data_IF_988821609817
#
_entry.id   IF_988821609817
#
_cell.length_a   1.000
_cell.length_b   1.000
_cell.length_c   1.000
_cell.angle_alpha   90.00
_cell.angle_beta   90.00
_cell.angle_gamma   90.00
#
_symmetry.space_group_name_H-M   'P 1'
#
loop_
_entity.id
_entity.type
_entity.pdbx_description
1 polymer ?
#
# COMPACT_ATOMS: atom_id res chain seq x y z
N UNK A 1 -21.23 -12.74 0.11
CA UNK A 1 -21.38 -12.19 0.19
C UNK A 1 -20.64 -11.40 0.30
N UNK A 2 -20.63 -11.04 0.05
CA UNK A 2 -20.09 -10.54 -0.44
C UNK A 2 -19.76 -9.08 -0.79
N UNK A 3 -19.78 -9.21 0.02
CA UNK A 3 -19.34 -7.93 -0.60
C UNK A 3 -19.43 -7.07 -1.15
N UNK A 4 -19.26 -6.95 -1.18
CA UNK A 4 -19.04 -5.66 -1.32
C UNK A 4 -18.21 -4.70 -0.93
N UNK A 5 -17.61 -4.79 -0.52
CA UNK A 5 -16.98 -3.33 -0.33
C UNK A 5 -16.99 -2.66 -1.07
N UNK A 6 -17.01 -2.99 -1.94
CA UNK A 6 -16.61 -2.45 -2.89
C UNK A 6 -17.00 -1.34 -3.45
N UNK A 7 -18.08 -1.29 -3.49
CA UNK A 7 -18.95 -0.46 -3.89
C UNK A 7 -18.31 1.03 -3.26
N UNK A 8 -17.77 1.33 -2.80
CA UNK A 8 -17.81 2.55 -2.44
C UNK A 8 -16.64 2.85 -3.28
N UNK A 9 -16.23 2.25 -3.91
CA UNK A 9 -15.49 2.64 -4.38
C UNK A 9 -15.37 3.68 -5.43
N UNK A 10 -16.16 3.97 -5.89
CA UNK A 10 -16.43 4.85 -7.14
C UNK A 10 -16.26 5.67 -7.08
N UNK A 11 -17.00 6.35 -7.01
CA UNK A 11 -17.22 7.94 -6.72
C UNK A 11 -16.69 8.52 -6.87
N UNK A 12 -15.93 9.04 -8.00
CA UNK A 12 -14.90 10.14 -8.29
C UNK A 12 -13.53 9.58 -8.17
N UNK A 13 -13.51 8.32 -8.55
CA UNK A 13 -12.20 7.71 -8.39
C UNK A 13 -11.93 7.37 -9.62
N UNK A 14 -10.45 7.42 -9.92
CA UNK A 14 -10.54 6.61 -11.32
C UNK A 14 -9.53 5.78 -11.32
N UNK A 15 -10.19 4.78 -12.24
CA UNK A 15 -9.82 3.11 -12.02
C UNK A 15 -9.09 2.93 -13.18
N UNK A 16 -7.91 2.51 -12.60
CA UNK A 16 -6.83 2.08 -14.02
C UNK A 16 -5.70 0.82 -13.22
N UNK A 17 -6.13 -0.32 -14.22
CA UNK A 17 -6.37 -0.07 -15.39
C UNK A 17 -8.25 -0.58 -14.82
N UNK A 18 -9.15 -0.93 -16.25
CA UNK A 18 -10.64 -1.19 -15.53
C UNK A 18 -10.27 -2.59 -14.44
N UNK A 19 -11.87 -2.21 -13.24
CA UNK A 19 -11.36 -3.21 -12.47
C UNK A 19 -11.96 -4.21 -12.79
N UNK A 20 -12.33 -5.65 -11.72
CA UNK A 20 -11.87 -6.73 -12.02
C UNK A 20 -11.94 -7.61 -10.69
N UNK A 21 -12.19 -8.33 -10.58
CA UNK A 21 -12.84 -9.33 -9.19
C UNK A 21 -11.15 -10.01 -8.98
N UNK A 22 -10.59 -9.71 -7.68
CA UNK A 22 -9.40 -10.70 -7.42
C UNK A 22 -9.65 -11.18 -6.25
N UNK A 23 -8.61 -12.60 -5.60
CA UNK A 23 -8.60 -12.83 -4.60
C UNK A 23 -7.48 -13.04 -4.30
N UNK A 24 -7.46 -12.43 -3.00
CA UNK A 24 -5.94 -12.39 -2.57
C UNK A 24 -5.82 -13.40 -1.62
N UNK A 25 -5.43 -14.49 -1.11
CA UNK A 25 -5.32 -15.25 0.00
C UNK A 25 -4.06 -15.34 0.78
N UNK A 26 -4.86 -14.81 2.10
CA UNK A 26 -4.10 -14.85 3.14
C UNK A 26 -3.11 -13.33 3.12
N UNK A 27 -3.71 -12.65 2.45
CA UNK A 27 -3.14 -11.14 2.62
C UNK A 27 -3.87 -10.62 3.77
N UNK A 28 -4.65 -10.63 4.66
CA UNK A 28 -4.96 -10.00 5.84
C UNK A 28 -5.30 -11.45 6.88
N UNK A 29 -4.18 -12.63 6.92
CA UNK A 29 -3.99 -13.37 7.89
C UNK A 29 -5.54 -14.20 8.09
N UNK A 30 -6.38 -13.88 7.48
CA UNK A 30 -7.93 -14.75 7.12
C UNK A 30 -8.24 -15.51 6.27
N UNK A 31 -7.27 -15.98 5.38
CA UNK A 31 -7.93 -16.87 4.59
C UNK A 31 -7.76 -15.58 2.97
N UNK A 32 -8.78 -16.33 2.22
CA UNK A 32 -8.69 -15.77 1.03
C UNK A 32 -9.96 -14.31 1.40
N UNK A 33 -9.61 -13.16 0.48
CA UNK A 33 -10.20 -11.60 0.35
C UNK A 33 -10.30 -11.54 -1.03
N UNK A 34 -11.57 -11.69 -1.47
CA UNK A 34 -11.99 -11.05 -1.99
C UNK A 34 -12.10 -9.33 -2.30
N UNK A 35 -11.19 -9.06 -3.33
CA UNK A 35 -11.20 -7.55 -3.69
C UNK A 35 -11.77 -7.65 -4.89
N UNK A 36 -12.96 -6.43 -5.05
CA UNK A 36 -13.30 -6.52 -6.32
C UNK A 36 -13.34 -5.50 -7.28
N UNK A 37 -12.78 -5.61 -7.95
CA UNK A 37 -12.86 -4.34 -8.67
C UNK A 37 -11.65 -3.74 -9.23
N UNK A 38 -10.63 -3.89 -8.35
CA UNK A 38 -9.75 -3.31 -8.50
C UNK A 38 -8.30 -4.11 -9.16
N UNK A 39 -7.45 -3.72 -9.84
CA UNK A 39 -6.32 -4.38 -10.24
C UNK A 39 -5.73 -4.38 -9.02
N UNK A 40 -4.02 -5.06 -8.38
CA UNK A 40 -3.58 -4.93 -7.77
C UNK A 40 -2.69 -3.63 -7.75
N UNK A 41 -2.28 -3.30 -8.70
CA UNK A 41 -1.49 -1.64 -9.28
C UNK A 41 -2.57 -0.63 -8.61
N UNK A 42 -3.92 -0.77 -8.59
CA UNK A 42 -4.52 0.51 -7.91
C UNK A 42 -4.67 0.33 -6.64
N UNK A 43 -4.71 -1.02 -5.54
CA UNK A 43 -4.12 -0.78 -4.87
C UNK A 43 -2.89 -0.81 -4.16
N UNK A 44 -1.91 -1.02 -4.41
CA UNK A 44 -0.38 -0.54 -4.87
C UNK A 44 -0.55 0.77 -4.55
N UNK A 45 -1.13 1.41 -5.72
CA UNK A 45 -1.05 3.25 -5.64
C UNK A 45 -1.51 3.52 -4.61
N UNK A 46 -2.79 2.91 -4.18
CA UNK A 46 -3.46 3.88 -3.07
C UNK A 46 -2.63 3.67 -1.66
N UNK A 47 -2.02 2.60 -1.70
CA UNK A 47 -1.84 2.66 -0.14
C UNK A 47 -0.01 2.88 -0.06
N UNK A 48 1.01 3.04 -1.22
CA UNK A 48 1.92 3.94 -1.43
C UNK A 48 1.52 5.24 -1.28
N UNK A 49 0.73 5.53 -1.66
CA UNK A 49 0.18 6.83 -1.46
C UNK A 49 0.45 7.36 -0.11
N UNK A 50 -0.75 7.04 0.47
CA UNK A 50 -1.04 6.86 1.15
C UNK A 50 0.09 6.60 2.77
N UNK A 51 1.01 5.85 2.34
CA UNK A 51 2.05 5.80 3.80
C UNK A 51 2.83 7.12 3.34
N UNK A 52 3.54 7.26 2.22
CA UNK A 52 4.01 8.38 1.80
C UNK A 52 3.46 9.78 2.55
N UNK A 53 2.33 10.03 2.48
CA UNK A 53 1.38 11.30 2.20
C UNK A 53 1.03 11.42 3.54
N UNK A 54 1.08 10.22 4.41
CA UNK A 54 0.77 10.13 6.05
C UNK A 54 2.12 10.92 6.71
N UNK A 55 3.42 9.79 6.15
CA UNK A 55 4.32 9.69 6.67
C UNK A 55 4.57 9.33 8.15
N UNK A 56 5.25 9.90 9.21
CA UNK A 56 4.91 9.64 10.75
C UNK A 56 4.05 9.80 11.00
N UNK A 57 2.97 10.72 10.52
CA UNK A 57 1.49 10.93 11.09
C UNK A 57 0.70 9.34 11.06
N UNK A 58 0.87 8.54 9.75
CA UNK A 58 0.28 8.01 10.08
C UNK A 58 -0.23 6.38 11.07
N UNK A 59 -1.26 6.80 11.46
CA UNK A 59 -1.74 5.46 12.43
C UNK A 59 -2.35 4.27 11.60
N UNK A 60 -2.29 3.97 10.55
CA UNK A 60 -2.26 2.64 9.81
C UNK A 60 -1.40 1.52 10.00
N UNK A 61 -0.60 1.16 10.58
CA UNK A 61 0.18 -0.02 10.11
C UNK A 61 0.34 -0.92 9.42
N UNK A 62 -1.22 -1.35 9.19
CA UNK A 62 -1.72 -2.33 8.00
C UNK A 62 -1.15 -1.98 6.66
N UNK A 63 -1.18 -0.60 6.27
CA UNK A 63 -0.82 -0.58 4.95
C UNK A 63 0.75 -0.67 4.68
N UNK A 64 1.26 -0.48 5.65
CA UNK A 64 3.05 -1.01 5.53
C UNK A 64 2.70 -2.71 5.56
N UNK A 65 2.35 -3.06 5.78
CA UNK A 65 2.17 -4.75 5.77
C UNK A 65 1.54 -4.60 4.40
N UNK A 66 0.35 -4.24 4.13
CA UNK A 66 0.07 -4.76 2.83
C UNK A 66 1.05 -4.97 2.20
N UNK A 67 1.62 -3.43 1.70
CA UNK A 67 2.43 -3.14 0.56
C UNK A 67 3.83 -4.47 0.77
N UNK A 68 4.05 -4.75 1.83
CA UNK A 68 5.41 -5.74 2.01
C UNK A 68 4.51 -7.01 1.33
N UNK A 69 3.23 -7.14 1.68
CA UNK A 69 3.17 -8.97 1.30
C UNK A 69 2.39 -8.77 0.12
N UNK A 70 2.11 -7.53 -0.89
CA UNK A 70 1.84 -7.69 -2.06
C UNK A 70 2.82 -7.51 -2.85
N UNK A 71 3.82 -7.32 -2.46
CA UNK A 71 5.07 -6.98 -3.59
C UNK A 71 5.76 -8.17 -2.84
N UNK A 72 5.75 -8.89 -2.26
CA UNK A 72 6.50 -10.16 -1.76
C UNK A 72 5.86 -11.45 -2.60
N UNK A 73 4.65 -11.11 -2.79
CA UNK A 73 3.64 -12.79 -3.11
C UNK A 73 3.15 -12.52 -4.82
N UNK A 74 2.97 -10.82 -5.02
CA UNK A 74 2.49 -10.89 -6.32
C UNK A 74 3.18 -9.78 -7.17
N UNK A 75 4.53 -9.05 -6.36
CA UNK A 75 5.27 -8.21 -6.95
C UNK A 75 6.04 -8.59 -8.85
N UNK A 76 5.77 -10.00 -9.35
CA UNK A 76 6.06 -10.05 -10.33
C UNK A 76 5.41 -10.06 -11.44
N UNK A 77 4.28 -10.02 -10.88
CA UNK A 77 3.11 -9.83 -12.33
C UNK A 77 2.82 -8.53 -11.67
N UNK A 78 3.54 -7.49 -10.97
CA UNK A 78 2.74 -6.41 -11.32
C UNK A 78 3.25 -5.16 -12.61
N UNK A 79 2.45 -4.69 -13.39
CA UNK A 79 3.17 -3.21 -14.32
C UNK A 79 3.69 -2.58 -14.15
N UNK A 80 4.84 -2.14 -13.89
CA UNK A 80 4.73 -0.87 -13.28
C UNK A 80 4.81 0.51 -13.99
N UNK A 81 4.34 0.26 -15.09
CA UNK A 81 3.82 1.87 -16.21
C UNK A 81 2.22 1.68 -15.37
N UNK A 82 1.28 0.44 -15.63
CA UNK A 82 0.33 0.55 -15.09
C UNK A 82 -0.11 1.34 -13.56
N UNK A 83 0.96 0.72 -12.70
CA UNK A 83 1.49 1.73 -11.27
C UNK A 83 1.80 2.59 -11.25
N UNK A 84 2.52 2.90 -12.29
CA UNK A 84 2.59 4.69 -12.19
C UNK A 84 1.49 5.39 -12.65
N UNK A 85 0.93 4.79 -13.30
CA UNK A 85 -0.05 5.56 -13.83
C UNK A 85 -1.36 6.06 -13.16
N UNK A 86 -1.50 4.76 -11.94
CA UNK A 86 -2.40 4.92 -11.04
C UNK A 86 -2.18 5.78 -9.81
N UNK A 87 -0.65 5.56 -9.69
CA UNK A 87 0.05 6.36 -8.57
C UNK A 87 0.19 7.72 -8.94
N UNK A 88 -0.27 8.59 -10.25
CA UNK A 88 -0.27 9.83 -10.67
C UNK A 88 -1.68 9.85 -10.67
N UNK A 89 -2.61 9.30 -11.06
CA UNK A 89 -4.02 9.97 -11.10
C UNK A 89 -4.37 9.54 -8.99
N UNK A 90 -4.00 8.88 -8.21
CA UNK A 90 -4.21 8.99 -6.70
C UNK A 90 -3.74 10.24 -6.58
N UNK A 91 -2.25 10.45 -6.47
CA UNK A 91 -1.81 12.06 -5.85
C UNK A 91 -2.44 13.07 -6.95
N UNK A 92 -2.66 13.39 -8.29
CA UNK A 92 -3.17 14.42 -8.78
C UNK A 92 -5.02 14.19 -8.08
N UNK A 93 -5.77 12.98 -7.83
CA UNK A 93 -7.12 13.51 -6.85
C UNK A 93 -6.96 14.10 -5.70
N UNK A 94 -5.36 13.55 -5.02
CA UNK A 94 -5.86 13.67 -3.42
C UNK A 94 -4.37 14.95 -3.40
N UNK A 95 -4.03 15.61 -4.62
CA UNK A 95 -3.35 16.53 -4.50
C UNK A 95 -2.00 16.40 -3.45
N UNK A 96 -1.53 15.16 -3.52
CA UNK A 96 -0.08 14.75 -3.24
C UNK A 96 1.07 14.84 -3.92
N UNK A 97 1.12 15.08 -4.72
CA UNK A 97 2.17 15.45 -5.88
C UNK A 97 3.65 15.73 -5.10
N UNK A 98 3.20 16.98 -4.40
CA UNK A 98 4.64 17.63 -4.02
C UNK A 98 4.91 16.59 -3.00
N UNK A 99 4.29 15.78 -2.17
CA UNK A 99 4.62 14.75 -1.02
C UNK A 99 5.21 13.64 -1.59
N UNK A 100 4.79 13.29 -2.79
CA UNK A 100 5.25 11.72 -3.29
C UNK A 100 6.80 12.24 -3.74
N UNK A 101 7.11 13.01 -4.43
CA UNK A 101 8.20 13.49 -4.89
C UNK A 101 9.16 13.82 -3.68
N UNK A 102 8.82 13.46 -2.37
CA UNK A 102 9.60 13.20 -1.24
C UNK A 102 9.72 12.06 -0.82
N UNK A 103 9.13 10.78 -2.01
CA UNK A 103 8.98 9.70 -0.85
C UNK A 103 10.13 8.93 -0.28
N UNK A 104 11.65 9.32 -0.86
CA UNK A 104 12.67 8.48 -0.22
C UNK A 104 12.92 9.08 1.20
N UNK A 105 12.59 10.15 1.37
CA UNK A 105 12.75 11.11 2.63
C UNK A 105 11.67 10.62 3.67
N UNK A 106 10.72 10.34 3.21
CA UNK A 106 9.37 10.45 4.16
C UNK A 106 9.60 8.74 4.55
N UNK A 107 9.75 7.96 3.74
CA UNK A 107 9.79 6.86 4.30
C UNK A 107 11.29 6.10 5.07
N UNK A 108 12.70 7.09 4.93
CA UNK A 108 13.43 7.11 5.77
C UNK A 108 13.03 7.50 7.51
N UNK A 109 12.35 8.67 7.11
CA UNK A 109 12.23 9.00 8.60
C UNK A 109 10.91 8.13 9.18
N UNK A 110 9.82 7.28 8.50
CA UNK A 110 9.21 6.41 9.08
C UNK A 110 10.15 5.44 10.01
N UNK A 111 10.54 4.91 9.02
CA UNK A 111 11.62 4.03 9.30
C UNK A 111 12.38 4.00 10.84
N UNK A 112 12.64 5.49 11.14
CA UNK A 112 13.65 5.72 11.92
C UNK A 112 12.68 6.12 12.95
N UNK A 113 11.59 6.20 12.96
CA UNK A 113 10.88 6.99 13.90
C UNK A 113 10.06 6.31 15.34
N UNK A 114 10.22 6.99 16.53
CA UNK A 114 10.11 5.82 17.84
C UNK A 114 8.75 5.50 17.66
N UNK A 115 7.72 6.92 17.50
CA UNK A 115 6.49 6.64 17.56
C UNK A 115 6.07 5.35 16.44
N UNK A 116 6.25 5.39 15.14
CA UNK A 116 6.28 4.24 14.32
C UNK A 116 6.57 3.30 14.45
N UNK A 117 7.54 2.49 15.55
CA UNK A 117 8.24 1.42 15.41
C UNK A 117 7.47 0.97 16.40
N UNK A 118 6.80 1.82 17.55
CA UNK A 118 6.61 1.55 18.74
C UNK A 118 4.44 0.63 17.85
N UNK A 119 4.57 2.16 17.41
CA UNK A 119 2.78 1.53 16.53
C UNK A 119 2.64 0.10 16.25
N UNK A 120 4.48 0.04 14.99
CA UNK A 120 4.44 -0.89 14.69
C UNK A 120 4.48 -2.51 15.43
N UNK A 121 5.31 -2.39 16.78
CA UNK A 121 5.39 -3.09 17.70
C UNK A 121 3.92 -3.37 17.96
N UNK A 122 2.63 -2.84 18.51
CA UNK A 122 2.09 -2.82 18.67
C UNK A 122 1.06 -3.70 18.34
N UNK A 123 0.88 -3.62 16.77
CA UNK A 123 0.29 -4.01 15.35
C UNK A 123 0.81 -5.20 15.32
N UNK A 124 1.91 -5.95 15.63
CA UNK A 124 2.36 -6.65 15.34
C UNK A 124 2.09 -8.01 16.22
N UNK A 125 1.62 -7.71 17.51
CA UNK A 125 1.50 -8.33 18.78
C UNK A 125 -0.19 -8.41 18.94
N UNK A 126 -0.80 -7.53 18.12
CA UNK A 126 -1.94 -7.93 17.64
C UNK A 126 -2.71 -8.50 16.42
N UNK A 127 -1.33 -8.96 15.95
CA UNK A 127 -1.69 -9.79 14.73
C UNK A 127 -0.86 -10.72 14.28
N UNK A 128 -0.75 -11.95 14.64
CA UNK A 128 0.55 -12.78 14.38
C UNK A 128 1.13 -12.38 13.25
N UNK A 129 -0.04 -12.79 12.30
CA UNK A 129 0.90 -13.03 10.64
C UNK A 129 2.11 -12.09 10.93
N UNK A 130 1.68 -11.25 11.39
CA UNK A 130 3.32 -10.00 10.88
C UNK A 130 3.90 -10.63 11.24
N UNK A 131 4.38 -11.19 12.27
CA UNK A 131 5.20 -11.98 13.08
C UNK A 131 6.87 -11.89 12.20
N UNK A 132 7.60 -11.38 12.88
CA UNK A 132 8.93 -11.62 12.07
C UNK A 132 9.42 -10.57 10.59
N UNK A 133 7.99 -9.50 10.85
CA UNK A 133 8.40 -8.84 9.95
C UNK A 133 9.08 -7.20 10.53
N UNK A 134 9.82 -6.59 9.84
CA UNK A 134 9.82 -5.37 10.70
C UNK A 134 9.53 -4.08 9.89
N UNK A 135 9.15 -3.64 10.35
CA UNK A 135 8.79 -2.23 9.84
C UNK A 135 9.82 -1.41 8.76
N UNK A 136 10.98 -1.51 9.16
CA UNK A 136 12.09 -1.17 8.23
C UNK A 136 11.65 -1.67 6.97
N UNK A 137 11.31 -3.37 7.22
CA UNK A 137 11.58 -4.39 6.20
C UNK A 137 10.27 -3.70 5.09
N UNK A 138 8.95 -3.11 5.70
CA UNK A 138 7.74 -2.74 4.92
C UNK A 138 8.26 -1.32 4.09
N UNK A 139 8.93 -0.32 4.68
CA UNK A 139 9.43 0.46 3.93
C UNK A 139 10.65 0.39 3.20
N UNK A 140 11.34 -0.28 3.55
CA UNK A 140 12.42 -0.82 2.47
C UNK A 140 11.35 -1.27 0.89
N UNK A 141 10.50 -2.18 1.08
CA UNK A 141 9.67 -2.86 0.29
C UNK A 141 9.12 -1.77 -0.69
N UNK A 142 8.54 -0.62 0.26
CA UNK A 142 7.97 0.34 -0.23
C UNK A 142 8.65 1.05 -1.13
N UNK A 143 10.08 1.87 -0.42
CA UNK A 143 11.08 2.19 -1.44
C UNK A 143 11.58 1.90 -2.98
N UNK A 144 11.79 0.51 -2.83
CA UNK A 144 12.13 -0.48 -4.17
C UNK A 144 11.20 -0.18 -4.66
N UNK A 145 9.84 -0.45 -4.41
CA UNK A 145 9.00 -0.24 -5.54
C UNK A 145 8.40 1.16 -5.98
N UNK A 146 8.60 2.02 -5.32
CA UNK A 146 8.57 3.33 -5.41
C UNK A 146 9.79 3.56 -6.38
N UNK A 147 11.28 3.31 -6.07
CA UNK A 147 12.32 3.75 -7.18
C UNK A 147 12.14 3.02 -8.29
N UNK A 148 11.54 2.16 -8.54
CA UNK A 148 11.16 1.27 -9.57
C UNK A 148 10.27 2.22 -10.62
N UNK A 149 8.95 2.73 -10.15
CA UNK A 149 7.76 3.26 -10.79
C UNK A 149 8.27 4.49 -11.32
N UNK A 150 8.86 5.54 -9.90
CA UNK A 150 9.20 6.84 -10.31
C UNK A 150 10.56 7.61 -11.05
N UNK A 151 11.32 6.51 -10.72
CA UNK A 151 12.90 6.19 -11.07
C UNK A 151 13.07 6.37 -12.50
#
# INVERSE_FOLDING_TARGET
MSAPLTVDVTTGDRITPEAVEYSYPLLFGEGEITLMAYPVETVLAEKLETVVARGVANTRPRDFYDIHVLMGTMGEGVDMHTLREALDSTCEKRGSQATIARWAEVLDDVASDAAMLAQWAKYVRKNPYAKGILLQDCCATAKATLASVMG
#
